data_IF_538870118524
#
_entry.id   IF_538870118524
#
_cell.length_a   1.000
_cell.length_b   1.000
_cell.length_c   1.000
_cell.angle_alpha   90.00
_cell.angle_beta   90.00
_cell.angle_gamma   90.00
#
_symmetry.space_group_name_H-M   'P 1'
#
loop_
_entity.id
_entity.type
_entity.pdbx_description
1 polymer ?
#
# COMPACT_ATOMS: atom_id res chain seq x y z
N UNK A 1 24.39 -15.70 -20.55
CA UNK A 1 23.44 -15.16 -20.19
C UNK A 1 23.51 -13.74 -19.33
N UNK A 2 22.79 -12.28 -20.29
CA UNK A 2 23.13 -10.87 -19.73
C UNK A 2 21.78 -10.97 -18.38
N UNK A 3 22.26 -11.10 -17.07
CA UNK A 3 21.57 -10.91 -16.21
C UNK A 3 21.01 -9.68 -16.41
N UNK A 4 20.17 -9.00 -17.03
CA UNK A 4 19.58 -7.51 -16.83
C UNK A 4 19.44 -7.12 -15.80
N UNK A 5 20.02 -6.21 -15.17
CA UNK A 5 19.96 -5.72 -13.42
C UNK A 5 18.76 -4.81 -14.03
N UNK A 6 17.89 -4.53 -13.97
CA UNK A 6 16.70 -3.87 -13.59
C UNK A 6 17.02 -2.85 -12.66
N UNK A 7 17.64 -1.81 -13.52
CA UNK A 7 17.49 -0.36 -12.29
C UNK A 7 15.92 -0.20 -12.18
N UNK A 8 15.59 0.12 -10.77
CA UNK A 8 14.74 0.18 -10.26
C UNK A 8 14.28 1.62 -11.06
N UNK A 9 15.12 2.25 -11.12
CA UNK A 9 14.28 3.40 -11.52
C UNK A 9 13.04 3.99 -12.70
N UNK A 10 14.17 2.73 -13.88
CA UNK A 10 13.48 2.37 -15.22
C UNK A 10 11.46 1.48 -14.55
N UNK A 11 11.87 0.74 -13.48
CA UNK A 11 10.55 0.45 -13.12
C UNK A 11 9.61 1.63 -12.49
N UNK A 12 10.14 2.30 -11.89
CA UNK A 12 9.28 3.63 -11.26
C UNK A 12 9.12 4.67 -12.75
N UNK A 13 9.63 4.42 -13.84
CA UNK A 13 9.02 5.48 -14.89
C UNK A 13 7.96 4.83 -15.92
N UNK A 14 6.92 4.10 -15.33
CA UNK A 14 5.78 3.41 -16.00
C UNK A 14 4.83 3.28 -14.86
N UNK A 15 5.06 3.61 -13.54
CA UNK A 15 3.76 3.99 -12.43
C UNK A 15 4.32 5.69 -12.20
N UNK A 16 3.71 6.47 -13.24
CA UNK A 16 3.59 8.07 -12.66
C UNK A 16 2.44 7.96 -11.66
N UNK A 17 3.04 8.62 -10.34
CA UNK A 17 2.18 8.93 -9.19
C UNK A 17 1.19 9.45 -10.01
N UNK A 18 -0.13 8.92 -9.76
CA UNK A 18 -1.62 9.35 -10.21
C UNK A 18 -2.24 10.13 -8.64
N UNK A 19 -2.32 11.30 -9.01
CA UNK A 19 -2.98 12.21 -7.82
C UNK A 19 -4.46 11.59 -7.63
N UNK A 20 -5.10 11.22 -8.67
CA UNK A 20 -6.54 10.80 -8.25
C UNK A 20 -6.35 9.18 -7.28
N UNK A 21 -4.90 8.40 -7.55
CA UNK A 21 -4.66 7.03 -7.02
C UNK A 21 -4.75 7.11 -5.08
N UNK A 22 -3.46 8.49 -5.34
CA UNK A 22 -3.67 8.75 -3.80
C UNK A 22 -4.71 9.23 -3.10
N UNK A 23 -5.64 10.18 -3.58
CA UNK A 23 -6.89 10.95 -2.78
C UNK A 23 -7.45 9.09 -3.08
N UNK A 24 -7.48 7.90 -3.75
CA UNK A 24 -8.52 7.13 -3.44
C UNK A 24 -7.74 6.10 -1.94
N UNK A 25 -6.64 6.09 -2.12
CA UNK A 25 -6.19 5.42 -0.52
C UNK A 25 -6.60 6.70 0.88
N UNK A 26 -6.49 7.56 0.90
CA UNK A 26 -6.71 8.45 2.05
C UNK A 26 -7.99 8.33 2.95
N UNK A 27 -7.26 8.60 3.89
CA UNK A 27 -8.47 8.15 5.35
C UNK A 27 -7.56 7.33 6.28
N UNK A 28 -8.14 6.56 7.45
CA UNK A 28 -8.21 5.88 8.23
C UNK A 28 -8.61 4.90 7.85
N UNK A 29 -7.61 3.82 7.93
CA UNK A 29 -7.59 2.09 8.35
C UNK A 29 -7.47 1.17 9.38
N UNK A 30 -8.39 0.10 9.23
CA UNK A 30 -8.09 -0.79 10.56
C UNK A 30 -7.90 -1.95 10.32
N UNK A 31 -6.84 -2.86 10.69
CA UNK A 31 -6.50 -4.42 10.25
C UNK A 31 -7.75 -5.27 10.59
N UNK A 32 -8.83 -5.67 9.81
CA UNK A 32 -9.70 -6.30 10.06
C UNK A 32 -8.97 -7.83 10.08
N UNK A 33 -8.08 -8.32 9.66
CA UNK A 33 -7.72 -9.90 9.65
C UNK A 33 -5.99 -9.53 9.66
N UNK A 34 -5.44 -9.56 10.67
CA UNK A 34 -4.07 -9.63 10.56
C UNK A 34 -2.92 -10.46 10.06
N UNK A 35 -1.87 -10.04 10.04
CA UNK A 35 -0.51 -11.09 9.54
C UNK A 35 0.56 -11.19 10.55
N UNK A 36 1.47 -11.97 10.51
CA UNK A 36 2.48 -12.05 11.00
C UNK A 36 2.70 -10.56 11.84
N UNK A 37 2.93 -9.69 10.88
CA UNK A 37 3.30 -8.47 10.54
C UNK A 37 2.36 -7.65 11.18
N UNK A 38 1.05 -7.52 11.54
CA UNK A 38 0.30 -6.34 11.54
C UNK A 38 -1.22 -6.89 12.19
N UNK A 39 -1.04 -7.08 13.34
CA UNK A 39 -1.99 -7.55 14.68
C UNK A 39 -3.72 -6.80 14.01
N UNK A 40 -4.75 -8.00 14.56
CA UNK A 40 -6.27 -6.67 14.41
C UNK A 40 -6.26 -6.21 15.35
N UNK A 41 -7.11 -5.38 14.55
CA UNK A 41 -7.62 -3.93 15.39
C UNK A 41 -6.54 -2.94 15.24
N UNK A 42 -5.53 -2.82 14.76
CA UNK A 42 -4.63 -1.94 14.47
C UNK A 42 -5.08 -0.99 13.26
N UNK A 43 -4.76 0.35 13.77
CA UNK A 43 -5.37 1.39 12.83
C UNK A 43 -3.80 2.18 12.27
N UNK A 44 -4.28 2.70 11.23
CA UNK A 44 -3.31 3.26 10.09
C UNK A 44 -4.01 4.37 9.28
N UNK A 45 -3.48 5.38 9.34
CA UNK A 45 -3.82 6.73 8.39
C UNK A 45 -3.09 6.64 7.23
N UNK A 46 -3.41 6.57 6.28
CA UNK A 46 -3.10 7.00 4.88
C UNK A 46 -3.22 8.31 4.57
N UNK A 47 -2.17 9.46 4.20
CA UNK A 47 -2.35 10.73 3.76
C UNK A 47 -1.05 10.99 2.64
N UNK A 48 -1.30 11.11 1.63
CA UNK A 48 -0.65 11.32 0.52
C UNK A 48 -0.36 9.80 0.27
N UNK A 49 1.12 10.05 -0.09
CA UNK A 49 2.49 9.13 -0.24
C UNK A 49 2.77 8.92 1.63
N UNK A 50 2.37 8.84 2.40
CA UNK A 50 1.88 8.22 3.77
C UNK A 50 1.64 7.33 4.28
N UNK A 51 1.85 6.17 5.24
CA UNK A 51 0.93 5.49 5.85
C UNK A 51 1.63 6.29 7.67
N UNK A 52 0.92 6.30 8.34
CA UNK A 52 1.53 6.51 9.66
C UNK A 52 0.39 5.64 10.54
N UNK A 53 1.36 4.92 11.44
CA UNK A 53 0.54 4.02 12.29
C UNK A 53 0.35 4.71 13.74
N UNK A 54 -0.56 4.49 14.73
CA UNK A 54 -1.24 4.83 15.51
C UNK A 54 -0.02 4.64 16.68
N UNK A 55 0.97 4.75 16.59
CA UNK A 55 2.69 5.11 17.00
C UNK A 55 2.97 6.59 16.92
N UNK A 56 2.65 7.35 15.80
CA UNK A 56 3.25 8.22 15.30
C UNK A 56 3.82 7.41 13.90
N UNK A 57 4.67 6.57 13.50
CA UNK A 57 5.39 6.03 12.96
C UNK A 57 4.67 6.35 11.44
N UNK A 58 6.02 7.13 10.54
CA UNK A 58 5.14 6.96 9.14
C UNK A 58 5.90 6.83 8.31
N UNK A 59 5.69 5.54 7.40
CA UNK A 59 6.15 4.75 6.23
C UNK A 59 6.17 5.42 4.83
N UNK A 60 7.07 5.35 4.24
CA UNK A 60 6.55 5.96 2.40
C UNK A 60 5.42 4.77 1.94
N UNK A 61 4.26 5.22 1.42
CA UNK A 61 3.46 4.63 0.13
C UNK A 61 4.37 4.65 -1.06
N UNK A 62 3.50 3.90 -1.96
CA UNK A 62 3.80 4.11 -3.33
C UNK A 62 2.56 3.56 -3.85
N UNK A 63 1.67 4.98 -4.89
CA UNK A 63 0.56 4.31 -4.90
C UNK A 63 0.78 3.96 -6.51
N UNK A 64 0.22 3.38 -7.26
CA UNK A 64 0.27 2.61 -8.47
C UNK A 64 -1.51 2.18 -9.18
N UNK A 65 -1.30 2.02 -10.67
CA UNK A 65 -2.76 1.16 -11.07
C UNK A 65 -2.59 0.50 -11.63
N UNK A 66 -2.65 -0.99 -12.57
CA UNK A 66 -2.64 -1.59 -13.05
C UNK A 66 -4.48 -1.97 -13.68
N UNK A 67 -4.70 -3.17 -14.70
CA UNK A 67 -5.97 -2.83 -15.34
C UNK A 67 -6.73 -3.87 -14.29
N UNK A 68 -6.71 -3.61 -13.28
CA UNK A 68 -7.26 -4.96 -12.23
C UNK A 68 -7.84 -3.73 -11.04
N UNK A 69 -7.44 -2.83 -10.96
CA UNK A 69 -7.43 -1.38 -9.93
C UNK A 69 -6.27 -1.01 -9.40
N UNK A 70 -6.05 -0.55 -7.81
CA UNK A 70 -5.42 0.69 -7.63
C UNK A 70 -4.47 -0.05 -6.54
N UNK A 71 -3.26 -0.30 -6.30
CA UNK A 71 -2.24 -0.81 -6.05
C UNK A 71 -1.37 0.15 -4.72
N UNK A 72 -1.44 -0.27 -3.30
CA UNK A 72 -0.22 0.80 -2.38
C UNK A 72 0.61 -0.36 -2.01
N UNK A 73 1.67 0.42 -2.10
CA UNK A 73 2.97 -0.44 -1.62
C UNK A 73 3.52 0.26 -0.85
N UNK A 74 4.53 -0.41 -0.22
CA UNK A 74 5.22 -0.01 1.27
C UNK A 74 6.55 -0.91 1.32
N UNK A 75 7.87 -0.13 1.31
CA UNK A 75 9.12 -0.81 1.94
C UNK A 75 8.99 -1.03 3.31
N UNK A 76 9.90 -2.09 3.71
CA UNK A 76 9.98 -2.22 5.16
C UNK A 76 11.53 -3.41 5.13
N UNK A 77 12.61 -2.52 5.35
CA UNK A 77 13.77 -3.51 5.14
C UNK A 77 13.85 -4.11 3.95
N UNK A 78 14.01 -5.17 3.48
CA UNK A 78 14.13 -6.02 1.80
C UNK A 78 13.00 -6.15 1.78
N UNK A 79 11.73 -6.29 2.06
CA UNK A 79 10.86 -6.72 2.01
C UNK A 79 9.48 -5.71 1.42
N UNK A 80 9.19 -6.10 -0.17
CA UNK A 80 8.33 -5.40 -0.58
C UNK A 80 7.05 -5.89 -0.45
N UNK A 81 5.86 -4.96 0.54
CA UNK A 81 4.70 -5.36 0.89
C UNK A 81 3.59 -4.54 -0.04
N UNK A 82 2.88 -4.80 -1.05
CA UNK A 82 1.71 -4.58 -1.67
C UNK A 82 0.55 -4.82 -1.05
N UNK A 83 -0.29 -3.70 -1.24
CA UNK A 83 -1.85 -4.03 -0.86
C UNK A 83 -2.66 -3.57 -2.13
N UNK A 84 -3.69 -4.40 -2.79
CA UNK A 84 -4.68 -3.85 -3.71
C UNK A 84 -6.34 -3.50 -3.12
N UNK A 85 -6.44 -2.29 -3.89
CA UNK A 85 -7.54 -1.67 -3.08
C UNK A 85 -8.77 -2.58 -3.91
N UNK A 86 -9.79 -2.96 -3.14
CA UNK A 86 -10.99 -3.87 -3.34
C UNK A 86 -12.08 -2.46 -4.12
N UNK A 87 -12.99 -3.38 -5.17
CA UNK A 87 -13.95 -2.54 -6.20
C UNK A 87 -14.43 -1.87 -5.42
N UNK A 88 -15.12 -1.91 -4.43
CA UNK A 88 -15.61 -1.23 -3.23
C UNK A 88 -15.26 -0.06 -2.57
N UNK A 89 -14.04 0.00 -2.52
CA UNK A 89 -12.79 0.83 -2.23
C UNK A 89 -12.98 0.90 -0.31
N UNK A 90 -13.20 0.09 -0.10
CA UNK A 90 -13.27 -0.42 1.50
C UNK A 90 -12.57 -1.29 2.01
N UNK A 91 -11.82 -2.33 0.96
CA UNK A 91 -10.93 -2.70 1.62
C UNK A 91 -9.24 -2.80 0.77
N UNK A 92 -8.52 -3.22 1.82
CA UNK A 92 -6.61 -3.00 1.57
C UNK A 92 -6.41 -4.71 1.35
N UNK A 93 -6.20 -5.40 0.27
CA UNK A 93 -5.51 -6.89 0.54
C UNK A 93 -4.85 -7.28 0.19
N UNK A 94 -3.11 -7.41 1.43
CA UNK A 94 -1.94 -7.32 1.54
C UNK A 94 -1.53 -8.51 1.24
N UNK A 95 -0.49 -8.44 0.07
CA UNK A 95 0.24 -9.65 0.02
C UNK A 95 0.96 -10.43 1.17
N UNK A 96 0.83 -10.07 2.20
CA UNK A 96 1.19 -10.59 3.39
C UNK A 96 0.05 -11.54 4.46
N UNK A 97 -1.14 -11.47 3.60
CA UNK A 97 -2.28 -12.08 3.73
C UNK A 97 -3.14 -10.96 4.94
N UNK A 98 -2.45 -10.12 5.31
CA UNK A 98 -3.78 -8.81 6.01
C UNK A 98 -4.78 -8.21 4.70
N UNK A 99 -5.65 -7.94 5.71
CA UNK A 99 -6.93 -6.95 5.23
C UNK A 99 -6.95 -6.14 5.97
N UNK A 100 -7.13 -5.11 5.74
CA UNK A 100 -7.60 -3.54 6.50
C UNK A 100 -8.61 -3.03 5.85
N UNK A 101 -9.69 -2.94 6.54
CA UNK A 101 -11.05 -2.25 6.28
C UNK A 101 -10.81 0.03 6.32
N UNK A 102 -11.44 0.23 5.63
CA UNK A 102 -11.65 1.62 5.76
C UNK A 102 -12.05 2.03 6.57
N UNK A 103 -12.17 2.74 7.77
CA UNK A 103 -12.81 3.55 8.87
C UNK A 103 -13.65 4.61 8.03
N UNK A 104 -14.77 4.42 8.43
CA UNK A 104 -15.35 5.61 7.88
C UNK A 104 -15.15 6.99 8.29
#
# INVERSE_FOLDING_TARGET
QVEQKMNWEDVFAVAGVWEEGIATFNGQWEVEQGSKKWGTGQSFTINGTSLVDAGGKQLKVIVSNDRKGYICSHESGSELHQARLSADSVRLEWSDGSVWKRLR
#
